data_IF_575574189401
#
_entry.id   IF_575574189401
#
_cell.length_a   1.000
_cell.length_b   1.000
_cell.length_c   1.000
_cell.angle_alpha   90.00
_cell.angle_beta   90.00
_cell.angle_gamma   90.00
#
_symmetry.space_group_name_H-M   'P 1'
#
loop_
_entity.id
_entity.type
_entity.pdbx_description
1 polymer ?
#
# COMPACT_ATOMS: atom_id res chain seq x y z
N UNK A 1 24.05 11.53 14.82
CA UNK A 1 24.20 10.59 14.19
C UNK A 1 23.82 11.02 12.87
N UNK A 2 22.30 10.50 13.03
CA UNK A 2 21.61 10.59 12.21
C UNK A 2 21.58 11.98 11.03
N UNK A 3 22.22 13.24 11.44
CA UNK A 3 22.42 14.60 10.91
C UNK A 3 23.76 14.33 10.00
N UNK A 4 24.54 13.73 10.29
CA UNK A 4 26.13 13.29 9.71
C UNK A 4 25.50 12.72 8.80
N UNK A 5 25.09 11.48 8.59
CA UNK A 5 24.67 10.22 7.69
C UNK A 5 23.68 11.05 6.41
N UNK A 6 22.36 11.95 6.47
CA UNK A 6 22.34 12.68 5.67
C UNK A 6 23.51 13.53 4.80
N UNK A 7 23.95 14.12 5.86
CA UNK A 7 24.87 14.96 5.30
C UNK A 7 25.99 14.40 4.42
N UNK A 8 26.21 12.85 4.68
CA UNK A 8 27.34 12.23 3.93
C UNK A 8 26.68 11.61 2.52
N UNK A 9 25.35 11.32 2.71
CA UNK A 9 24.11 11.10 1.77
C UNK A 9 24.37 12.28 1.00
N UNK A 10 24.31 13.25 0.93
CA UNK A 10 24.07 14.67 0.45
C UNK A 10 25.45 15.06 -0.62
N UNK A 11 25.83 14.86 0.56
CA UNK A 11 27.47 15.01 -0.39
C UNK A 11 27.86 14.17 -1.63
N UNK A 12 27.51 13.10 -1.77
CA UNK A 12 27.91 11.73 -2.10
C UNK A 12 26.74 11.84 -3.09
N UNK A 13 25.25 11.92 -2.83
CA UNK A 13 24.45 12.38 -3.86
C UNK A 13 24.72 13.45 -5.11
N UNK A 14 25.64 14.44 -4.58
CA UNK A 14 26.51 15.98 -5.23
C UNK A 14 27.62 15.45 -6.14
N UNK A 15 28.23 14.56 -5.40
CA UNK A 15 29.89 13.89 -6.21
C UNK A 15 29.08 12.94 -7.68
N UNK A 16 28.18 12.63 -7.31
CA UNK A 16 27.15 11.91 -8.92
C UNK A 16 27.65 12.66 -10.40
N UNK A 17 27.75 13.85 -10.21
CA UNK A 17 27.47 14.56 -11.64
C UNK A 17 28.59 15.13 -11.97
N UNK A 18 30.04 14.98 -11.44
CA UNK A 18 31.00 15.72 -12.38
C UNK A 18 32.03 13.94 -12.60
N UNK A 19 31.53 13.39 -13.89
CA UNK A 19 32.66 12.30 -14.70
C UNK A 19 33.35 13.35 -15.71
N UNK A 20 34.36 13.58 -14.32
CA UNK A 20 35.69 13.55 -14.88
C UNK A 20 36.55 12.34 -15.36
N UNK A 21 35.92 11.37 -16.53
CA UNK A 21 36.09 10.28 -17.18
C UNK A 21 36.39 10.60 -18.40
N UNK A 22 37.58 9.06 -18.11
CA UNK A 22 37.98 9.22 -19.86
C UNK A 22 37.23 9.05 -20.83
N UNK A 23 37.64 9.40 -22.17
CA UNK A 23 36.67 8.91 -23.08
C UNK A 23 35.79 7.88 -23.09
N UNK A 24 36.73 7.34 -22.74
CA UNK A 24 36.51 5.53 -22.88
C UNK A 24 34.72 4.86 -21.85
N UNK A 25 35.12 5.88 -20.33
CA UNK A 25 34.32 5.77 -19.30
C UNK A 25 32.73 6.30 -19.84
N UNK A 26 33.17 7.57 -20.69
CA UNK A 26 31.22 8.00 -20.95
C UNK A 26 31.01 7.10 -21.77
N UNK A 27 31.71 6.12 -22.72
CA UNK A 27 31.62 5.96 -24.13
C UNK A 27 30.50 4.37 -23.46
N UNK A 28 31.47 4.19 -22.75
CA UNK A 28 30.80 2.72 -21.49
C UNK A 28 29.66 2.89 -21.08
N UNK A 29 29.46 3.86 -20.23
CA UNK A 29 27.87 4.77 -19.68
C UNK A 29 27.04 4.96 -20.28
N UNK A 30 27.34 5.29 -21.82
CA UNK A 30 26.17 5.52 -22.94
C UNK A 30 25.78 4.14 -23.48
N UNK A 31 26.75 3.03 -23.69
CA UNK A 31 26.39 1.70 -23.56
C UNK A 31 25.47 0.76 -22.72
N UNK A 32 25.74 1.34 -21.46
CA UNK A 32 25.13 0.67 -19.97
C UNK A 32 23.56 1.05 -20.60
N UNK A 33 23.28 2.50 -20.41
CA UNK A 33 22.41 3.13 -20.83
C UNK A 33 21.39 2.96 -21.76
N UNK A 34 21.94 2.51 -22.97
CA UNK A 34 21.39 2.22 -24.25
C UNK A 34 20.81 0.78 -24.06
N UNK A 35 21.97 -0.31 -23.78
CA UNK A 35 21.40 -1.44 -23.51
C UNK A 35 20.05 -1.93 -22.50
N UNK A 36 20.16 -0.67 -21.01
CA UNK A 36 19.21 -0.82 -20.11
C UNK A 36 17.78 -0.94 -20.81
N UNK A 37 18.03 0.63 -21.75
CA UNK A 37 16.54 0.87 -22.28
C UNK A 37 16.01 0.25 -23.68
N UNK A 38 16.93 -0.89 -24.23
CA UNK A 38 16.68 -1.45 -24.97
C UNK A 38 16.23 -2.57 -24.47
N UNK A 39 16.68 -3.27 -23.74
CA UNK A 39 16.26 -4.57 -22.57
C UNK A 39 14.75 -4.03 -21.93
N UNK A 40 14.46 -3.29 -21.20
CA UNK A 40 13.36 -2.79 -20.87
C UNK A 40 11.87 -2.61 -22.07
N UNK A 41 12.26 -1.70 -23.18
CA UNK A 41 11.68 -1.69 -24.38
C UNK A 41 11.24 -2.96 -24.93
N UNK A 42 11.67 -3.93 -25.11
CA UNK A 42 11.81 -5.46 -25.42
C UNK A 42 10.66 -6.35 -24.91
N UNK A 43 11.27 -5.82 -23.06
CA UNK A 43 10.44 -6.68 -22.38
C UNK A 43 8.77 -6.17 -22.90
N UNK A 44 8.82 -4.84 -22.37
CA UNK A 44 7.01 -4.37 -22.54
C UNK A 44 6.99 -4.55 -23.42
N UNK A 45 7.12 -4.69 -25.38
CA UNK A 45 6.52 -4.60 -26.20
C UNK A 45 6.65 -6.61 -26.36
N UNK A 46 7.39 -7.21 -25.80
CA UNK A 46 6.68 -8.26 -25.52
C UNK A 46 5.42 -9.21 -24.88
N UNK A 47 5.09 -8.35 -23.94
CA UNK A 47 3.99 -8.47 -22.51
C UNK A 47 3.28 -7.43 -23.95
N UNK A 48 3.00 -6.53 -24.62
CA UNK A 48 2.22 -6.12 -25.57
C UNK A 48 1.50 -6.62 -26.33
N UNK A 49 2.30 -7.46 -26.74
CA UNK A 49 2.06 -8.54 -28.53
C UNK A 49 1.40 -9.46 -27.93
N UNK A 50 0.71 -9.78 -26.56
CA UNK A 50 -0.33 -10.46 -26.30
C UNK A 50 -1.44 -10.06 -25.60
N UNK A 51 -1.83 -8.80 -25.86
CA UNK A 51 -3.10 -7.97 -25.49
C UNK A 51 -4.16 -8.74 -26.65
N UNK A 52 -5.25 -9.09 -25.76
CA UNK A 52 -6.59 -9.58 -25.94
C UNK A 52 -7.54 -8.90 -27.34
N UNK A 53 -7.18 -7.14 -27.06
CA UNK A 53 -8.18 -6.40 -28.52
C UNK A 53 -7.22 -6.26 -29.58
N UNK A 54 -5.74 -6.70 -29.79
CA UNK A 54 -4.91 -5.95 -30.74
C UNK A 54 -5.29 -6.37 -32.45
N UNK A 55 -5.35 -5.60 -33.47
CA UNK A 55 -5.18 -6.45 -34.89
C UNK A 55 -4.27 -6.94 -35.12
N UNK A 56 -4.23 -8.22 -36.42
CA UNK A 56 -3.32 -8.63 -36.64
C UNK A 56 -2.34 -7.66 -37.57
N UNK A 57 -2.62 -6.90 -37.70
CA UNK A 57 -1.48 -6.03 -38.62
C UNK A 57 -0.92 -5.01 -37.66
N UNK A 58 -1.23 -4.64 -36.56
CA UNK A 58 -0.45 -4.17 -35.02
C UNK A 58 0.19 -4.95 -34.29
N UNK A 59 -0.09 -6.66 -34.37
CA UNK A 59 0.29 -7.69 -33.82
C UNK A 59 1.88 -7.90 -34.63
N UNK A 60 1.78 -7.93 -35.97
CA UNK A 60 2.92 -8.11 -37.00
C UNK A 60 3.95 -6.80 -36.75
N UNK A 61 3.66 -5.55 -37.17
CA UNK A 61 4.19 -4.73 -36.63
C UNK A 61 4.97 -4.64 -35.13
N UNK A 62 4.45 -5.11 -34.61
CA UNK A 62 5.35 -5.54 -32.63
C UNK A 62 6.20 -6.59 -33.15
N UNK A 63 5.99 -7.65 -33.52
CA UNK A 63 6.81 -8.82 -33.69
C UNK A 63 8.04 -8.23 -34.89
N UNK A 64 7.73 -7.58 -35.57
CA UNK A 64 9.20 -6.65 -36.59
C UNK A 64 9.92 -5.88 -35.96
N UNK A 65 9.22 -5.01 -34.98
CA UNK A 65 9.82 -3.93 -33.93
C UNK A 65 10.91 -4.84 -33.22
N UNK A 66 10.35 -5.72 -32.55
CA UNK A 66 10.45 -6.91 -31.48
C UNK A 66 11.94 -7.70 -31.98
N UNK A 67 11.53 -8.10 -32.87
CA UNK A 67 12.80 -8.34 -33.34
C UNK A 67 14.08 -7.49 -33.71
N UNK A 68 13.66 -6.63 -34.19
CA UNK A 68 15.19 -5.40 -34.35
C UNK A 68 15.43 -4.86 -33.49
N UNK A 69 14.38 -4.52 -32.14
CA UNK A 69 15.32 -4.29 -31.09
C UNK A 69 15.74 -5.62 -29.96
N UNK A 70 15.37 -6.61 -30.10
CA UNK A 70 16.63 -7.48 -29.98
C UNK A 70 17.57 -7.88 -30.25
N UNK A 71 17.89 -7.54 -31.89
CA UNK A 71 18.77 -7.03 -32.59
C UNK A 71 19.81 -6.27 -32.04
N UNK A 72 19.05 -5.31 -32.06
CA UNK A 72 19.93 -4.00 -31.53
C UNK A 72 20.45 -4.17 -30.35
N UNK A 73 19.97 -4.71 -29.20
CA UNK A 73 20.00 -4.75 -27.83
C UNK A 73 21.53 -6.06 -28.09
N UNK A 74 21.56 -7.42 -28.59
CA UNK A 74 22.68 -8.31 -28.82
C UNK A 74 24.07 -7.30 -29.39
N UNK A 75 23.46 -6.38 -30.61
CA UNK A 75 24.81 -5.73 -31.13
C UNK A 75 25.22 -4.73 -29.92
N UNK A 76 24.61 -4.16 -29.00
CA UNK A 76 24.95 -3.00 -28.33
C UNK A 76 25.66 -3.84 -26.94
N UNK A 77 25.23 -5.56 -26.60
CA UNK A 77 25.50 -5.81 -25.80
C UNK A 77 27.29 -6.22 -26.39
N UNK A 78 27.10 -6.45 -27.52
CA UNK A 78 29.00 -7.34 -28.12
C UNK A 78 29.50 -5.78 -28.39
N UNK A 79 28.82 -4.58 -28.24
CA UNK A 79 30.32 -3.60 -27.90
C UNK A 79 30.34 -3.12 -26.74
N UNK A 80 29.72 -3.13 -25.94
CA UNK A 80 29.57 -3.19 -24.25
C UNK A 80 31.30 -4.35 -24.08
N UNK A 81 30.89 -5.34 -24.51
CA UNK A 81 31.77 -6.53 -23.89
C UNK A 81 33.29 -6.20 -24.78
N UNK A 82 33.49 -5.44 -26.20
CA UNK A 82 34.29 -5.23 -26.78
C UNK A 82 35.08 -4.36 -25.58
N UNK A 83 34.41 -3.59 -24.79
CA UNK A 83 35.15 -2.27 -24.18
C UNK A 83 35.73 -2.84 -22.50
N UNK A 84 34.66 -3.87 -22.39
CA UNK A 84 35.32 -4.62 -21.04
C UNK A 84 36.04 -5.56 -21.24
N UNK A 85 37.60 -5.17 -20.85
CA UNK A 85 38.35 -6.66 -21.44
C UNK A 85 37.95 -6.90 -20.11
N UNK A 86 37.46 -7.10 -18.67
CA UNK A 86 37.50 -8.01 -17.81
C UNK A 86 36.40 -8.89 -17.94
N UNK A 87 36.51 -10.29 -18.33
CA UNK A 87 35.71 -11.48 -18.49
C UNK A 87 34.66 -11.64 -17.83
N UNK A 88 34.65 -11.14 -16.11
CA UNK A 88 33.94 -11.11 -15.04
C UNK A 88 32.72 -10.00 -15.12
N UNK A 89 33.01 -9.12 -16.12
CA UNK A 89 32.38 -8.10 -15.97
C UNK A 89 30.95 -7.74 -17.64
N UNK A 90 31.67 -8.79 -17.98
CA UNK A 90 31.16 -8.99 -19.63
C UNK A 90 29.35 -9.84 -19.18
N UNK A 91 28.75 -9.01 -20.57
CA UNK A 91 27.25 -9.95 -19.86
C UNK A 91 26.96 -11.22 -21.11
N UNK A 92 26.34 -12.35 -21.08
CA UNK A 92 26.10 -13.47 -21.24
C UNK A 92 25.24 -13.24 -21.96
N UNK A 93 24.51 -13.04 -23.43
CA UNK A 93 23.91 -12.63 -24.42
C UNK A 93 22.83 -14.38 -24.21
N UNK A 94 23.59 -14.94 -23.81
CA UNK A 94 22.61 -16.19 -23.28
C UNK A 94 21.47 -16.27 -22.02
N UNK A 95 22.15 -15.44 -21.04
CA UNK A 95 21.31 -15.60 -20.00
C UNK A 95 20.43 -14.28 -19.96
N UNK A 96 20.63 -13.20 -20.81
CA UNK A 96 19.73 -12.19 -21.43
C UNK A 96 18.66 -12.50 -22.39
N UNK A 97 18.94 -13.48 -23.29
CA UNK A 97 17.98 -13.90 -23.81
C UNK A 97 17.33 -14.84 -23.41
N UNK A 98 17.35 -15.92 -22.21
CA UNK A 98 16.76 -16.37 -21.08
C UNK A 98 15.74 -15.93 -20.14
N UNK A 99 16.18 -14.61 -19.32
CA UNK A 99 15.55 -13.68 -18.66
C UNK A 99 14.57 -13.23 -19.65
N UNK A 100 14.48 -12.45 -20.78
CA UNK A 100 14.00 -11.96 -21.47
C UNK A 100 12.28 -13.08 -21.76
N UNK A 101 12.59 -14.26 -21.83
CA UNK A 101 11.90 -15.69 -22.36
C UNK A 101 10.61 -15.67 -21.30
N UNK A 102 10.45 -15.05 -20.04
CA UNK A 102 9.64 -14.73 -19.23
C UNK A 102 9.54 -15.87 -17.99
N UNK A 103 10.53 -16.63 -18.19
CA UNK A 103 11.06 -17.58 -17.09
C UNK A 103 11.76 -16.89 -15.44
N UNK A 104 12.39 -15.64 -15.58
CA UNK A 104 12.68 -14.70 -14.37
C UNK A 104 11.81 -13.75 -14.46
N UNK A 105 11.53 -13.62 -13.23
CA UNK A 105 10.85 -12.84 -12.00
C UNK A 105 11.76 -11.15 -12.01
N UNK A 106 13.23 -11.96 -11.98
CA UNK A 106 14.23 -10.69 -12.01
C UNK A 106 14.45 -10.20 -13.03
N UNK A 107 14.93 -9.30 -13.48
CA UNK A 107 15.25 -8.41 -14.59
C UNK A 107 17.08 -9.29 -14.91
N UNK A 108 17.74 -9.22 -16.01
CA UNK A 108 18.94 -9.14 -16.08
C UNK A 108 20.01 -8.44 -15.24
N UNK A 109 19.96 -8.92 -13.86
CA UNK A 109 20.91 -8.08 -13.19
C UNK A 109 22.54 -7.58 -13.89
N UNK A 110 22.42 -6.09 -14.13
CA UNK A 110 23.38 -6.01 -15.17
C UNK A 110 24.87 -5.85 -13.84
N UNK A 111 26.01 -5.97 -14.57
CA UNK A 111 27.55 -6.22 -14.09
C UNK A 111 27.37 -4.83 -13.29
N UNK A 112 26.75 -3.70 -14.20
CA UNK A 112 27.24 -2.30 -13.35
C UNK A 112 26.43 -1.76 -12.40
N UNK A 113 25.00 -2.82 -12.34
CA UNK A 113 23.57 -2.58 -11.32
C UNK A 113 24.38 -2.84 -9.66
N UNK A 114 25.46 -3.66 -9.70
CA UNK A 114 25.60 -3.75 -8.14
C UNK A 114 25.62 -2.86 -7.02
N UNK A 115 26.19 -1.58 -7.66
CA UNK A 115 26.29 -0.47 -6.17
C UNK A 115 24.55 0.56 -6.36
N UNK A 116 23.54 0.27 -7.47
CA UNK A 116 22.35 0.59 -6.97
C UNK A 116 21.16 -0.01 -6.58
N UNK A 117 21.41 -0.88 -6.66
CA UNK A 117 20.65 -2.30 -6.12
C UNK A 117 19.89 -1.93 -4.75
N UNK A 118 21.04 -2.23 -4.19
CA UNK A 118 21.04 -2.36 -2.69
C UNK A 118 20.18 -0.96 -2.14
N UNK A 119 20.68 0.09 -2.81
CA UNK A 119 19.79 1.90 -2.25
C UNK A 119 18.58 1.47 -2.47
N UNK A 120 18.21 1.26 -3.99
CA UNK A 120 16.77 0.57 -4.60
C UNK A 120 16.00 0.15 -3.74
N UNK A 121 16.65 -1.18 -3.21
CA UNK A 121 15.58 -2.15 -2.38
C UNK A 121 15.65 -1.36 -0.99
N UNK A 122 16.51 -1.19 -0.62
CA UNK A 122 16.59 -0.52 0.75
C UNK A 122 15.12 1.16 0.82
N UNK A 123 15.05 1.66 -0.21
CA UNK A 123 14.26 3.01 -0.43
C UNK A 123 12.96 2.11 -0.73
N UNK A 124 12.62 1.03 -1.74
CA UNK A 124 11.49 0.45 -1.79
C UNK A 124 10.47 0.01 -0.66
N UNK A 125 11.72 -0.64 -0.38
CA UNK A 125 11.02 -1.56 1.02
C UNK A 125 10.74 -0.14 2.22
N UNK A 126 11.22 0.95 2.30
CA UNK A 126 11.00 2.36 3.33
C UNK A 126 9.62 2.24 2.66
N UNK A 127 9.69 2.64 1.28
CA UNK A 127 8.43 3.15 1.25
C UNK A 127 7.22 2.08 0.77
N UNK A 128 7.62 1.06 1.03
CA UNK A 128 6.46 -0.25 1.24
C UNK A 128 5.92 -0.02 2.76
N UNK A 129 6.94 -0.35 3.75
CA UNK A 129 6.79 -0.23 5.05
C UNK A 129 6.10 1.27 5.54
N UNK A 130 5.76 2.67 4.42
CA UNK A 130 5.14 3.78 4.99
C UNK A 130 4.05 3.70 4.21
N UNK A 131 4.02 2.35 3.02
CA UNK A 131 2.74 3.01 2.66
C UNK A 131 1.83 1.64 3.28
N UNK A 132 2.41 0.85 3.49
CA UNK A 132 1.61 -0.08 4.97
C UNK A 132 0.95 0.58 5.90
N UNK A 133 1.82 1.23 6.61
CA UNK A 133 1.85 2.11 7.85
C UNK A 133 0.44 3.26 7.20
N UNK A 134 0.60 4.14 6.23
CA UNK A 134 -0.56 4.63 5.77
C UNK A 134 -1.93 3.78 5.60
N UNK A 135 -2.15 2.62 4.84
CA UNK A 135 -3.43 1.70 5.26
C UNK A 135 -3.84 1.15 6.00
N UNK A 136 -2.77 1.16 6.73
CA UNK A 136 -2.92 0.59 8.45
C UNK A 136 -3.69 1.44 9.03
N UNK A 137 -3.40 3.00 9.18
CA UNK A 137 -3.96 4.15 9.51
C UNK A 137 -5.76 4.32 9.07
N UNK A 138 -5.60 4.49 7.78
CA UNK A 138 -6.96 4.40 7.24
C UNK A 138 -8.00 3.31 7.27
N UNK A 139 -7.14 1.94 7.42
CA UNK A 139 -8.38 1.25 7.86
C UNK A 139 -9.26 1.21 8.83
N UNK A 140 -8.33 1.76 10.25
CA UNK A 140 -8.63 2.00 11.45
C UNK A 140 -9.65 3.06 11.36
N UNK A 141 -9.43 4.17 11.00
CA UNK A 141 -10.33 5.25 10.60
C UNK A 141 -11.26 4.89 10.28
N UNK A 142 -11.57 3.54 9.12
CA UNK A 142 -12.87 3.78 8.34
C UNK A 142 -13.49 2.58 9.37
N UNK A 143 -12.93 1.60 10.14
CA UNK A 143 -13.04 0.56 11.01
C UNK A 143 -14.08 1.40 12.15
N UNK A 144 -13.55 2.77 12.72
CA UNK A 144 -13.96 3.40 13.86
C UNK A 144 -15.26 4.33 13.03
N UNK A 145 -14.78 4.87 11.78
CA UNK A 145 -16.13 5.22 11.47
C UNK A 145 -17.11 4.60 11.46
N UNK A 146 -17.20 3.19 10.73
CA UNK A 146 -18.22 2.22 10.51
C UNK A 146 -18.91 1.68 12.32
N UNK A 147 -17.73 1.86 12.88
CA UNK A 147 -19.18 1.64 14.36
C UNK A 147 -19.78 2.48 14.79
N UNK A 148 -19.01 3.83 14.56
CA UNK A 148 -19.66 5.32 15.34
C UNK A 148 -21.10 5.22 14.21
N UNK A 149 -20.77 4.88 12.77
CA UNK A 149 -22.77 4.73 11.66
C UNK A 149 -23.55 4.26 12.88
N UNK A 150 -23.08 2.79 13.22
CA UNK A 150 -23.69 1.60 13.52
C UNK A 150 -24.15 2.25 14.46
N UNK A 151 -23.20 2.68 15.34
CA UNK A 151 -24.05 3.47 16.93
C UNK A 151 -25.10 4.13 16.52
N UNK A 152 -24.56 5.25 16.06
CA UNK A 152 -25.72 6.31 15.76
C UNK A 152 -27.13 5.99 15.43
N UNK A 153 -27.27 4.82 14.22
CA UNK A 153 -28.46 4.08 13.45
C UNK A 153 -29.01 3.57 15.04
N UNK A 154 -28.28 2.82 15.73
CA UNK A 154 -29.26 2.27 16.79
C UNK A 154 -29.53 3.11 17.82
N UNK A 155 -28.99 4.32 18.29
CA UNK A 155 -29.41 5.20 19.11
C UNK A 155 -30.75 6.36 18.38
N UNK A 156 -30.60 6.38 17.14
CA UNK A 156 -31.56 6.94 16.09
C UNK A 156 -32.54 5.88 16.46
N UNK A 157 -32.91 4.74 16.38
CA UNK A 157 -34.00 3.46 16.05
C UNK A 157 -34.56 3.46 17.42
N UNK A 158 -33.38 3.47 18.23
CA UNK A 158 -34.55 3.24 19.87
C UNK A 158 -34.95 4.38 20.12
N UNK A 159 -34.37 6.06 20.05
CA UNK A 159 -35.85 6.88 19.83
C UNK A 159 -36.54 7.02 19.18
N UNK A 160 -36.73 6.67 18.49
CA UNK A 160 -38.17 6.24 17.35
C UNK A 160 -38.73 5.23 17.98
N UNK A 161 -37.76 4.22 18.66
CA UNK A 161 -39.00 3.39 19.40
C UNK A 161 -39.79 3.91 20.49
N UNK A 162 -39.00 4.68 21.24
CA UNK A 162 -39.46 5.54 22.33
C UNK A 162 -40.45 6.46 22.31
N UNK A 163 -40.42 7.24 21.33
CA UNK A 163 -41.62 8.21 20.91
C UNK A 163 -42.73 7.19 20.17
N UNK A 164 -42.63 6.04 19.33
CA UNK A 164 -43.98 5.19 19.35
C UNK A 164 -44.38 4.63 20.02
N UNK A 165 -43.67 4.61 21.37
CA UNK A 165 -44.30 3.82 22.59
C UNK A 165 -45.43 4.52 23.39
N UNK A 166 -45.03 6.19 23.47
CA UNK A 166 -45.59 7.06 24.11
C UNK A 166 -47.09 7.16 23.12
N UNK A 167 -47.24 7.16 21.54
CA UNK A 167 -48.18 7.33 20.40
C UNK A 167 -48.50 6.04 20.08
N UNK A 168 -50.26 5.50 21.17
CA UNK A 168 -50.94 4.05 21.34
C UNK A 168 -50.40 3.30 19.93
N UNK A 169 -49.82 2.35 19.38
CA UNK A 169 -51.05 1.41 19.06
C UNK A 169 -49.89 0.33 17.90
N UNK A 170 -48.95 -1.15 18.23
CA UNK A 170 -48.58 -1.99 17.43
C UNK A 170 -47.71 -1.32 16.16
N UNK A 171 -47.61 0.10 15.87
CA UNK A 171 -46.20 -0.03 14.93
C UNK A 171 -44.73 -0.06 15.23
N UNK A 172 -44.54 0.21 16.72
CA UNK A 172 -43.65 -0.26 17.13
C UNK A 172 -42.35 -1.53 16.99
N UNK A 173 -43.18 -2.51 16.85
CA UNK A 173 -42.76 -3.66 16.78
C UNK A 173 -42.02 -3.83 15.40
N UNK A 174 -41.62 -3.40 14.38
CA UNK A 174 -40.69 -3.36 12.96
C UNK A 174 -39.89 -2.31 13.88
N UNK A 175 -39.85 -1.37 13.87
CA UNK A 175 -38.58 -0.46 14.66
C UNK A 175 -38.08 -1.29 15.82
N UNK A 176 -38.52 -2.09 16.65
CA UNK A 176 -37.77 -2.36 17.80
C UNK A 176 -37.07 -3.62 17.47
N UNK A 177 -37.49 -4.61 15.99
CA UNK A 177 -36.94 -5.57 15.60
C UNK A 177 -35.75 -4.64 15.16
N UNK A 178 -35.49 -3.51 14.26
CA UNK A 178 -34.62 -3.11 13.84
C UNK A 178 -33.79 -2.35 14.59
N UNK A 179 -34.35 -1.85 15.74
CA UNK A 179 -33.24 -1.50 16.39
C UNK A 179 -32.38 -2.95 17.26
N UNK A 180 -33.17 -4.08 17.63
CA UNK A 180 -32.40 -5.36 17.91
C UNK A 180 -31.29 -5.75 16.89
N UNK A 181 -31.58 -5.71 15.47
CA UNK A 181 -31.02 -5.96 14.26
C UNK A 181 -29.69 -4.99 14.48
N UNK A 182 -29.84 -3.83 14.28
CA UNK A 182 -28.84 -2.50 14.67
C UNK A 182 -27.89 -2.56 15.64
N UNK A 183 -28.12 -3.32 16.55
CA UNK A 183 -27.18 -3.49 18.01
C UNK A 183 -26.48 -4.66 18.02
N UNK A 184 -27.23 -5.75 17.39
CA UNK A 184 -26.76 -7.47 17.58
C UNK A 184 -25.44 -7.16 16.21
N UNK A 185 -25.88 -6.72 14.65
CA UNK A 185 -24.25 -6.23 13.91
C UNK A 185 -23.30 -5.57 14.83
N UNK A 186 -23.94 -4.20 15.59
CA UNK A 186 -22.70 -3.39 16.01
C UNK A 186 -21.79 -4.48 16.88
N UNK A 187 -22.21 -4.98 17.55
CA UNK A 187 -21.67 -6.15 18.35
C UNK A 187 -20.67 -7.28 17.75
N UNK A 188 -21.28 -7.53 16.94
CA UNK A 188 -20.96 -8.45 15.72
C UNK A 188 -19.32 -7.97 14.84
N UNK A 189 -19.93 -6.84 14.81
CA UNK A 189 -18.86 -6.11 13.92
C UNK A 189 -17.53 -5.63 15.12
N UNK A 190 -18.33 -5.34 16.29
CA UNK A 190 -17.14 -4.75 17.12
C UNK A 190 -16.22 -6.17 17.48
N UNK A 191 -16.77 -7.04 18.16
CA UNK A 191 -16.01 -8.88 17.85
C UNK A 191 -15.12 -9.01 16.71
N UNK A 192 -15.72 -8.45 15.59
CA UNK A 192 -14.88 -9.07 14.20
C UNK A 192 -13.32 -8.33 14.26
N UNK A 193 -13.68 -6.81 14.85
CA UNK A 193 -12.58 -5.66 14.55
C UNK A 193 -11.44 -6.12 15.70
N UNK A 194 -12.18 -6.58 16.64
CA UNK A 194 -10.95 -6.81 17.69
C UNK A 194 -10.75 -7.94 17.72
N UNK A 195 -10.91 -8.99 16.90
CA UNK A 195 -10.20 -9.69 16.65
C UNK A 195 -9.46 -10.00 15.69
N UNK A 196 -9.49 -9.04 14.49
CA UNK A 196 -8.35 -9.27 14.41
C UNK A 196 -7.60 -8.05 13.91
N UNK A 197 -7.80 -6.76 14.74
CA UNK A 197 -7.01 -5.98 15.56
C UNK A 197 -5.87 -6.63 16.80
N UNK A 198 -6.22 -7.44 17.62
CA UNK A 198 -5.83 -7.63 18.77
C UNK A 198 -5.55 -6.74 19.66
N UNK A 199 -3.94 -6.38 20.14
CA UNK A 199 -3.52 -5.48 20.92
C UNK A 199 -4.05 -4.34 20.66
N UNK A 200 -4.06 -3.89 19.08
CA UNK A 200 -4.28 -2.77 18.50
C UNK A 200 -6.08 -2.66 18.80
N UNK A 201 -6.57 -3.25 19.44
CA UNK A 201 -8.16 -2.90 19.35
C UNK A 201 -8.65 -2.04 20.53
N UNK A 202 -7.91 -1.45 21.48
CA UNK A 202 -8.13 -0.48 22.26
C UNK A 202 -9.11 0.71 21.74
N UNK A 203 -8.40 1.38 20.61
CA UNK A 203 -8.88 2.23 19.80
C UNK A 203 -10.87 2.27 19.71
N UNK A 204 -11.14 1.14 19.19
CA UNK A 204 -12.38 0.57 19.08
C UNK A 204 -13.51 0.98 20.79
N UNK A 205 -12.89 1.36 21.71
CA UNK A 205 -13.76 1.41 22.84
C UNK A 205 -14.11 2.61 23.02
N UNK A 206 -15.46 3.20 22.81
CA UNK A 206 -16.37 3.75 23.87
C UNK A 206 -16.29 2.73 25.20
N UNK A 207 -16.15 3.83 26.30
CA UNK A 207 -16.16 3.63 27.20
C UNK A 207 -17.99 3.40 27.59
N UNK A 208 -18.66 2.48 27.55
CA UNK A 208 -19.60 2.81 28.66
C UNK A 208 -19.43 2.77 29.46
N UNK A 209 -19.36 4.44 30.07
CA UNK A 209 -19.66 5.15 31.44
C UNK A 209 -21.28 4.61 31.56
N UNK A 210 -21.24 3.47 32.34
CA UNK A 210 -22.36 3.11 32.71
C UNK A 210 -22.87 4.02 33.93
N UNK A 211 -24.05 5.10 33.64
CA UNK A 211 -24.65 6.00 34.41
C UNK A 211 -25.68 5.27 35.10
N UNK A 212 -25.12 4.90 36.68
CA UNK A 212 -25.58 4.44 37.66
C UNK A 212 -24.72 5.01 38.83
N UNK A 213 -25.09 5.99 38.97
CA UNK A 213 -24.85 7.38 40.21
C UNK A 213 -25.65 8.37 40.11
N UNK A 214 -26.91 7.82 40.39
CA UNK A 214 -27.90 8.42 40.85
C UNK A 214 -28.43 8.40 42.33
N UNK A 215 -28.01 8.00 43.34
CA UNK A 215 -28.41 8.00 44.77
C UNK A 215 -28.27 9.41 45.06
N UNK A 216 -29.33 10.76 45.53
CA UNK A 216 -30.64 10.21 46.57
C UNK A 216 -31.82 11.31 46.01
N UNK A 217 -32.73 11.87 46.37
CA UNK A 217 -33.05 11.64 47.49
C UNK A 217 -34.22 11.05 47.91
N UNK A 218 -34.11 10.41 49.40
CA UNK A 218 -35.24 9.98 49.95
C UNK A 218 -36.05 11.02 50.24
N UNK A 219 -37.13 11.53 50.59
CA UNK A 219 -38.23 12.02 51.10
C UNK A 219 -39.22 11.21 52.11
N UNK A 220 -38.80 11.34 53.37
CA UNK A 220 -39.92 11.23 54.04
C UNK A 220 -40.23 12.42 55.65
N UNK A 221 -41.37 12.64 55.00
CA UNK A 221 -41.91 14.38 55.77
C UNK A 221 -42.42 14.28 56.91
N UNK A 222 -42.70 14.59 57.93
CA UNK A 222 -43.53 14.36 59.21
C UNK A 222 -43.13 14.29 60.35
N UNK A 223 -43.34 15.04 61.40
CA UNK A 223 -44.42 15.99 61.98
C UNK A 223 -43.96 16.52 63.24
N UNK A 224 -44.29 17.82 63.52
CA UNK A 224 -44.21 18.15 65.01
C UNK A 224 -43.35 18.11 66.09
N UNK A 225 -43.33 19.00 67.13
CA UNK A 225 -43.13 19.06 68.35
C UNK A 225 -42.20 20.58 69.12
N UNK A 226 -43.14 21.39 69.10
CA UNK A 226 -43.21 22.49 69.85
C UNK A 226 -43.21 22.19 71.18
N UNK A 227 -41.99 22.59 72.00
CA UNK A 227 -41.72 22.94 73.52
C UNK A 227 -41.08 23.93 73.73
N UNK A 228 -41.10 25.03 73.88
CA UNK A 228 -40.47 26.29 74.95
C UNK A 228 -39.46 25.99 75.42
#
# INVERSE_FOLDING_TARGET
>A
MVSTWISDVKEWASGTSETSGTSEDILQTALQQSIEGLYLSVRQRKQSLYRQNDSSKLRHRLRRKLADDKKRLNQEILKYNLLVHDSARGIDVAAVEHSLSGGSIMSALWPWEVHGMAKKKILDQVMLTRRLQEEKGILLLEMAQHCTWLQNMAVALKNKVAEEDVDKGNGGLGLRRKHSEASERLQVVLQQYKTALGPDASFLQHEEESQSGLSSPDTSEDEEGNII
#
